data_IF_906839790847
#
_entry.id   IF_906839790847
#
_cell.length_a   1.000
_cell.length_b   1.000
_cell.length_c   1.000
_cell.angle_alpha   90.00
_cell.angle_beta   90.00
_cell.angle_gamma   90.00
#
_symmetry.space_group_name_H-M   'P 1'
#
loop_
_entity.id
_entity.type
_entity.pdbx_description
1 polymer ?
#
# COMPACT_ATOMS: atom_id res chain seq x y z
N UNK A 1 -17.30 -7.95 23.32
CA UNK A 1 -16.61 -7.02 22.79
C UNK A 1 -17.35 -5.94 21.42
N UNK A 2 -16.95 -4.95 21.35
CA UNK A 2 -18.08 -3.96 20.98
C UNK A 2 -17.79 -4.02 19.31
N UNK A 3 -18.64 -4.05 18.61
CA UNK A 3 -18.46 -3.89 17.10
C UNK A 3 -17.84 -2.45 16.58
N UNK A 4 -17.69 -1.55 16.84
CA UNK A 4 -17.26 -0.10 16.77
C UNK A 4 -15.94 -0.11 16.82
N UNK A 5 -15.11 -0.97 17.78
CA UNK A 5 -13.27 -0.71 17.35
C UNK A 5 -12.94 -1.50 16.58
N UNK A 6 -13.97 -2.62 15.66
CA UNK A 6 -13.65 -3.33 14.21
C UNK A 6 -13.82 -2.75 12.92
N UNK A 7 -14.54 -1.37 13.32
CA UNK A 7 -14.53 -0.58 12.47
C UNK A 7 -13.29 0.48 11.59
N UNK A 8 -12.33 0.78 13.14
CA UNK A 8 -11.46 1.73 13.33
C UNK A 8 -10.21 0.66 13.07
N UNK A 9 -10.16 -0.36 12.08
CA UNK A 9 -8.58 -1.38 11.85
C UNK A 9 -8.70 -1.60 10.41
N UNK A 10 -9.65 -0.37 9.72
CA UNK A 10 -9.42 -0.88 8.37
C UNK A 10 -8.94 0.27 7.75
N UNK A 11 -8.23 0.35 6.68
CA UNK A 11 -7.88 2.17 5.74
C UNK A 11 -7.71 1.48 4.59
N UNK A 12 -8.08 2.64 3.63
CA UNK A 12 -8.01 2.13 2.11
C UNK A 12 -6.58 3.50 1.70
N UNK A 13 -5.67 2.37 0.24
CA UNK A 13 -4.95 2.47 -0.31
C UNK A 13 -4.84 2.56 -1.63
N UNK A 14 -3.93 3.50 -2.00
CA UNK A 14 -4.57 3.98 -3.45
C UNK A 14 -3.04 2.55 -4.28
N UNK A 15 -3.61 1.99 -5.02
CA UNK A 15 -2.71 0.41 -5.74
C UNK A 15 -3.28 1.06 -7.34
N UNK A 16 -2.41 1.58 -8.03
CA UNK A 16 -2.20 1.48 -9.36
C UNK A 16 -3.42 2.45 -10.03
N UNK A 17 -3.88 3.39 -8.75
CA UNK A 17 -5.19 4.32 -9.44
C UNK A 17 -6.48 3.49 -8.80
N UNK A 18 -6.33 2.73 -8.06
CA UNK A 18 -7.16 1.42 -7.75
C UNK A 18 -7.52 1.81 -6.09
N UNK A 19 -8.76 2.19 -5.41
CA UNK A 19 -8.76 1.90 -4.25
C UNK A 19 -8.65 0.70 -3.34
N UNK A 20 -8.14 0.25 -2.05
CA UNK A 20 -8.09 -1.09 -1.97
C UNK A 20 -8.02 -0.74 -0.65
N UNK A 21 -8.89 -1.17 0.17
CA UNK A 21 -9.42 -2.06 1.97
C UNK A 21 -7.97 -2.92 2.13
N UNK A 22 -7.53 -2.38 2.97
CA UNK A 22 -6.67 -2.97 4.16
C UNK A 22 -6.77 -2.99 5.51
N UNK A 23 -6.14 -3.57 5.88
CA UNK A 23 -6.19 -3.49 7.79
C UNK A 23 -5.00 -2.70 8.15
N UNK A 24 -5.13 -1.43 9.11
CA UNK A 24 -4.28 -0.64 9.46
C UNK A 24 -3.11 -1.61 10.25
N UNK A 25 -3.22 -3.03 11.07
CA UNK A 25 -2.25 -3.51 11.49
C UNK A 25 -1.32 -4.54 10.26
N UNK A 26 -1.78 -4.51 9.41
CA UNK A 26 -1.74 -5.18 8.28
C UNK A 26 -0.21 -4.95 7.62
N UNK A 27 0.87 -5.84 7.76
CA UNK A 27 1.66 -5.70 7.18
C UNK A 27 2.26 -5.16 5.68
N UNK A 28 2.64 -3.93 5.60
CA UNK A 28 2.16 -2.88 4.07
C UNK A 28 3.15 -3.63 3.19
N UNK A 29 4.44 -4.35 3.97
CA UNK A 29 5.42 -5.45 2.96
C UNK A 29 4.55 -6.37 1.84
N UNK A 30 4.20 -7.10 3.33
CA UNK A 30 3.39 -8.50 2.72
C UNK A 30 2.02 -8.30 1.87
N UNK A 31 1.44 -7.02 2.55
CA UNK A 31 -0.04 -7.11 1.60
C UNK A 31 0.14 -6.32 0.22
N UNK A 32 1.28 -5.57 0.17
CA UNK A 32 1.24 -4.90 -1.37
C UNK A 32 1.88 -5.97 -2.18
N UNK A 33 3.01 -6.67 -1.35
CA UNK A 33 3.83 -7.67 -2.69
C UNK A 33 2.29 -8.78 -3.14
N UNK A 34 1.76 -9.18 -1.89
CA UNK A 34 0.75 -10.21 -2.40
C UNK A 34 -0.21 -9.84 -3.53
N UNK A 35 -0.94 -8.22 -3.46
CA UNK A 35 -1.82 -7.84 -4.21
C UNK A 35 -1.24 -7.34 -5.77
N UNK A 36 -0.02 -6.97 -5.67
CA UNK A 36 0.98 -6.81 -6.87
C UNK A 36 0.86 -8.13 -7.69
N UNK A 37 1.68 -9.03 -6.57
CA UNK A 37 1.50 -10.43 -7.36
C UNK A 37 0.09 -10.84 -8.11
N UNK A 38 -0.83 -10.49 -7.66
CA UNK A 38 -2.33 -11.20 -8.00
C UNK A 38 -2.68 -9.75 -8.84
N UNK A 39 -2.09 -8.55 -8.77
CA UNK A 39 -2.41 -8.36 -10.26
C UNK A 39 -0.77 -8.36 -11.13
N UNK A 40 -0.32 -9.03 -11.22
CA UNK A 40 0.75 -9.15 -12.09
C UNK A 40 1.64 -7.83 -12.77
N UNK A 41 1.62 -7.13 -11.38
CA UNK A 41 2.74 -5.84 -11.40
C UNK A 41 4.21 -5.83 -10.63
N UNK A 42 4.81 -6.18 -11.85
CA UNK A 42 6.11 -6.16 -11.50
C UNK A 42 7.25 -4.88 -11.24
N UNK A 43 6.22 -3.78 -11.97
CA UNK A 43 6.98 -2.51 -12.05
C UNK A 43 6.09 -1.21 -11.75
N UNK A 44 6.36 -0.90 -10.24
CA UNK A 44 6.02 0.00 -9.29
C UNK A 44 6.15 0.62 -8.55
N UNK A 45 6.16 2.41 -8.20
CA UNK A 45 6.73 3.27 -7.54
C UNK A 45 5.43 3.00 -6.03
N UNK A 46 5.90 3.41 -5.00
CA UNK A 46 5.28 3.15 -3.63
C UNK A 46 5.65 4.28 -3.39
N UNK A 47 4.98 5.48 -2.62
CA UNK A 47 4.69 6.68 -2.45
C UNK A 47 4.25 6.54 -0.65
N UNK A 48 5.00 7.25 0.31
CA UNK A 48 4.73 6.69 1.53
C UNK A 48 4.40 7.86 2.12
N UNK A 49 3.75 8.85 2.52
CA UNK A 49 3.06 9.88 2.89
C UNK A 49 3.49 10.80 1.84
N UNK A 50 3.16 10.68 0.88
CA UNK A 50 3.79 11.48 -0.38
C UNK A 50 5.36 11.57 -1.15
N UNK A 51 6.11 10.37 -0.24
CA UNK A 51 7.19 10.70 -0.42
C UNK A 51 7.89 9.20 -1.35
N UNK A 52 8.18 9.20 -2.64
CA UNK A 52 8.73 8.26 -2.95
C UNK A 52 10.08 7.26 -1.86
N UNK A 53 9.48 5.84 -1.72
CA UNK A 53 10.41 5.01 -0.93
C UNK A 53 11.02 4.19 -2.12
N UNK A 54 12.43 3.95 -2.10
CA UNK A 54 12.91 3.41 -3.44
C UNK A 54 13.62 2.26 -3.13
N UNK A 55 13.25 1.99 -1.10
CA UNK A 55 13.58 0.86 -0.72
C UNK A 55 12.22 0.14 -0.32
N UNK A 56 12.29 -1.25 0.00
CA UNK A 56 11.46 -1.60 0.83
C UNK A 56 11.38 -1.72 2.15
N UNK A 57 12.78 -1.37 2.53
CA UNK A 57 12.91 -1.22 4.14
C UNK A 57 12.75 -0.06 4.82
N UNK A 58 12.72 1.00 3.66
CA UNK A 58 11.92 2.05 4.32
C UNK A 58 10.41 2.39 4.16
N UNK A 59 9.99 0.86 4.10
CA UNK A 59 8.12 0.67 4.32
C UNK A 59 8.23 0.56 5.54
N UNK A 60 6.90 1.35 6.08
CA UNK A 60 6.29 1.40 7.15
C UNK A 60 5.82 -0.20 7.78
N UNK A 61 5.95 -0.82 9.16
CA UNK A 61 5.77 -1.82 9.43
C UNK A 61 4.21 -1.84 8.96
N UNK A 62 3.11 -1.35 8.92
CA UNK A 62 1.60 -1.47 9.04
C UNK A 62 1.38 -0.10 8.42
N UNK A 63 0.15 0.16 8.23
CA UNK A 63 -0.87 0.81 7.51
C UNK A 63 -1.15 1.67 8.28
N UNK A 64 -0.80 1.67 9.58
CA UNK A 64 -1.58 2.94 10.49
C UNK A 64 -0.50 4.03 10.54
N UNK A 65 -1.46 4.90 10.53
CA UNK A 65 -0.77 6.59 10.37
C UNK A 65 0.16 6.75 9.40
N UNK A 66 0.08 5.93 8.50
CA UNK A 66 0.99 6.28 7.12
C UNK A 66 -0.27 6.14 5.56
N UNK A 67 -0.33 7.09 5.06
CA UNK A 67 -0.67 7.23 3.46
C UNK A 67 -0.03 6.51 2.90
N UNK A 68 -0.30 5.23 2.02
CA UNK A 68 0.41 4.47 0.77
C UNK A 68 -0.37 4.29 -0.27
N UNK A 69 0.38 5.21 -1.35
CA UNK A 69 -0.08 4.68 -2.71
C UNK A 69 0.70 4.07 -3.44
N UNK A 70 0.39 3.17 -4.24
CA UNK A 70 1.43 3.04 -5.20
C UNK A 70 1.28 3.01 -6.59
N UNK A 71 2.03 3.30 -7.32
CA UNK A 71 2.08 3.60 -8.89
C UNK A 71 2.24 3.05 -10.11
N UNK A 72 1.89 2.30 -11.04
CA UNK A 72 2.48 1.57 -12.04
C UNK A 72 3.47 2.92 -12.55
N UNK A 73 4.64 1.78 -12.34
CA UNK A 73 6.15 2.74 -13.00
C UNK A 73 5.80 2.54 -14.33
N UNK A 74 5.69 4.22 -14.78
CA UNK A 74 6.01 4.34 -16.24
C UNK A 74 7.08 4.44 -16.94
N UNK A 75 7.73 3.64 -16.96
CA UNK A 75 9.37 4.41 -17.65
C UNK A 75 9.02 5.30 -18.83
N UNK A 76 9.48 7.24 -18.12
CA UNK A 76 9.26 7.82 -18.96
C UNK A 76 9.43 7.99 -20.11
N UNK A 77 9.18 7.52 -21.43
CA UNK A 77 9.37 7.41 -23.16
C UNK A 77 10.40 6.31 -23.78
N UNK A 78 10.00 5.64 -24.09
CA UNK A 78 10.55 4.84 -25.70
C UNK A 78 9.82 5.71 -26.26
#
# INVERSE_FOLDING_TARGET
MNLEELKNEKTTVTIVGEEVEVKRGDSVKDTLTRILKEKGIDSFTILVDGEEVTSTDNLPATFDGHDIEVERYVKAGC
#
